data_IF_167022863934
#
_entry.id   IF_167022863934
#
_cell.length_a   1.000
_cell.length_b   1.000
_cell.length_c   1.000
_cell.angle_alpha   90.00
_cell.angle_beta   90.00
_cell.angle_gamma   90.00
#
_symmetry.space_group_name_H-M   'P 1'
#
loop_
_entity.id
_entity.type
_entity.pdbx_description
1 polymer ?
#
# COMPACT_ATOMS: atom_id res chain seq x y z
N UNK A 1 -34.37 -12.10 -7.14
CA UNK A 1 -33.52 -11.36 -7.45
C UNK A 1 -32.92 -11.09 -6.45
N UNK A 2 -31.82 -11.65 -5.80
CA UNK A 2 -31.19 -11.04 -4.34
C UNK A 2 -30.18 -10.38 -5.19
N UNK A 3 -30.52 -8.88 -5.07
CA UNK A 3 -28.91 -7.56 -4.68
C UNK A 3 -27.98 -8.17 -3.66
N UNK A 4 -27.15 -8.54 -4.28
CA UNK A 4 -25.97 -9.16 -3.28
C UNK A 4 -25.48 -7.10 -3.66
N UNK A 5 -25.40 -7.40 -1.89
CA UNK A 5 -24.90 -5.94 -1.26
C UNK A 5 -23.31 -6.42 -1.52
N UNK A 6 -22.97 -5.88 -2.50
CA UNK A 6 -21.10 -5.20 -2.34
C UNK A 6 -20.66 -5.20 -0.48
N UNK A 7 -20.72 -5.76 0.05
CA UNK A 7 -20.10 -5.28 1.41
C UNK A 7 -18.99 -3.63 1.07
N UNK A 8 -19.79 -2.77 0.56
CA UNK A 8 -18.65 -1.44 0.99
C UNK A 8 -17.80 -1.26 2.03
N UNK A 9 -16.23 -2.14 1.78
CA UNK A 9 -15.68 -1.77 3.02
C UNK A 9 -15.13 -0.74 3.38
N UNK A 10 -15.01 0.06 3.81
CA UNK A 10 -15.25 1.16 4.31
C UNK A 10 -13.45 1.51 4.10
N UNK A 11 -12.53 2.43 3.66
CA UNK A 11 -11.48 3.07 3.23
C UNK A 11 -10.45 2.75 4.50
N UNK A 12 -11.18 2.94 5.89
CA UNK A 12 -10.46 2.71 6.98
C UNK A 12 -10.49 1.23 7.68
N UNK A 13 -11.38 0.10 7.49
CA UNK A 13 -11.24 -1.12 6.92
C UNK A 13 -10.66 -1.59 6.23
N UNK A 14 -9.92 -1.21 5.13
CA UNK A 14 -8.92 -1.69 4.05
C UNK A 14 -7.50 -1.04 4.68
N UNK A 15 -7.67 0.00 5.32
CA UNK A 15 -6.43 0.56 5.89
C UNK A 15 -6.05 -0.43 7.43
N UNK A 16 -7.09 -1.02 7.81
CA UNK A 16 -6.63 -1.84 9.13
C UNK A 16 -6.48 -2.93 8.65
N UNK A 17 -7.00 -3.67 7.97
CA UNK A 17 -6.49 -5.02 6.91
C UNK A 17 -5.16 -4.84 6.47
N UNK A 18 -4.53 -3.22 5.76
CA UNK A 18 -3.44 -3.85 5.50
C UNK A 18 -2.15 -3.58 6.31
N UNK A 19 -2.64 -2.41 7.60
CA UNK A 19 -1.72 -2.01 9.03
C UNK A 19 -1.52 -3.93 9.59
N UNK A 20 -2.87 -4.56 9.67
CA UNK A 20 -2.77 -5.80 10.15
C UNK A 20 -1.20 -6.81 9.31
N UNK A 21 -1.37 -7.19 7.97
CA UNK A 21 -0.80 -7.45 7.35
C UNK A 21 0.58 -7.24 7.28
N UNK A 22 0.50 -6.13 7.57
CA UNK A 22 2.12 -5.38 7.58
C UNK A 22 2.83 -5.86 9.25
N UNK A 23 2.29 -5.93 10.17
CA UNK A 23 2.69 -6.43 10.89
C UNK A 23 3.14 -7.92 11.85
N UNK A 24 2.55 -8.54 10.62
CA UNK A 24 2.82 -10.08 10.21
C UNK A 24 3.57 -10.19 9.28
N UNK A 25 4.40 -9.30 9.01
CA UNK A 25 5.89 -9.31 8.20
C UNK A 25 6.88 -9.54 9.61
N UNK A 26 7.71 -10.30 8.69
CA UNK A 26 8.91 -11.03 9.53
C UNK A 26 9.96 -9.06 10.11
N UNK A 27 10.18 -9.20 11.29
CA UNK A 27 11.18 -8.02 11.80
C UNK A 27 10.12 -6.62 11.85
N UNK A 28 8.49 -6.84 11.69
CA UNK A 28 7.80 -5.63 11.60
C UNK A 28 7.33 -5.33 13.05
N UNK A 29 7.66 -4.47 13.50
CA UNK A 29 6.81 -3.96 15.09
C UNK A 29 6.09 -2.75 14.56
N UNK A 30 5.20 -2.66 15.88
CA UNK A 30 4.82 -0.96 15.61
C UNK A 30 5.07 0.14 16.05
N UNK A 31 6.65 -0.38 16.96
CA UNK A 31 7.94 0.64 16.94
C UNK A 31 8.58 0.76 15.43
N UNK A 32 9.09 -0.34 14.75
CA UNK A 32 9.09 -0.12 12.84
C UNK A 32 8.21 0.73 12.59
N UNK A 33 7.18 0.67 12.31
CA UNK A 33 6.10 0.91 11.35
C UNK A 33 6.20 2.41 11.81
N UNK A 34 6.33 2.58 13.15
CA UNK A 34 5.98 3.95 13.64
C UNK A 34 7.06 5.22 13.33
N UNK A 35 8.15 4.77 12.96
CA UNK A 35 9.95 5.13 12.42
C UNK A 35 9.34 5.49 11.37
N UNK A 36 9.22 4.19 10.71
CA UNK A 36 9.22 4.62 9.19
C UNK A 36 7.76 5.64 8.78
N UNK A 37 6.73 5.50 9.44
CA UNK A 37 5.67 6.44 9.30
C UNK A 37 6.20 8.32 9.64
N UNK A 38 6.66 7.81 10.51
CA UNK A 38 7.23 9.02 10.83
C UNK A 38 8.29 10.07 10.18
N UNK A 39 9.10 8.96 9.37
CA UNK A 39 10.27 9.36 8.40
C UNK A 39 9.22 9.48 7.27
N UNK A 40 8.38 8.79 6.63
CA UNK A 40 7.43 9.28 5.49
C UNK A 40 7.33 10.46 5.34
N UNK A 41 6.62 10.89 6.81
CA UNK A 41 5.66 12.12 7.21
C UNK A 41 7.24 13.41 7.18
N UNK A 42 8.51 13.72 7.42
CA UNK A 42 9.58 14.01 7.04
C UNK A 42 9.88 14.25 5.43
N UNK A 43 9.92 13.55 5.04
CA UNK A 43 10.33 12.85 3.66
C UNK A 43 9.23 13.37 2.63
N UNK A 44 8.07 13.36 3.50
CA UNK A 44 7.12 14.31 2.10
C UNK A 44 6.98 15.56 2.49
N UNK A 45 7.26 16.25 2.78
CA UNK A 45 7.04 17.53 3.85
C UNK A 45 5.97 17.80 4.44
N UNK A 46 5.46 16.49 5.01
CA UNK A 46 4.56 16.93 5.88
C UNK A 46 4.63 17.82 6.93
N UNK A 47 5.16 17.84 8.02
CA UNK A 47 5.09 17.88 9.43
C UNK A 47 4.70 19.41 9.75
N UNK A 48 4.60 20.70 8.81
CA UNK A 48 4.10 21.64 9.07
C UNK A 48 2.33 21.57 8.61
N UNK A 49 2.26 20.83 7.90
CA UNK A 49 0.91 20.87 7.34
C UNK A 49 0.05 19.97 8.29
N UNK A 50 0.83 18.77 8.82
CA UNK A 50 -0.03 18.03 10.25
C UNK A 50 0.02 19.36 10.68
N UNK A 51 0.94 20.08 11.44
CA UNK A 51 0.88 20.91 12.57
C UNK A 51 -0.54 22.09 12.36
N UNK A 52 -0.43 21.97 11.09
CA UNK A 52 -2.05 23.16 11.06
C UNK A 52 -2.98 22.27 11.50
N UNK A 53 -3.28 20.98 11.32
CA UNK A 53 -4.02 20.22 12.31
C UNK A 53 -4.07 19.66 13.62
N UNK A 54 -2.84 20.38 14.00
CA UNK A 54 -3.15 20.01 15.15
C UNK A 54 -2.34 18.89 15.65
N UNK A 55 -1.57 18.09 14.28
CA UNK A 55 -0.74 17.17 14.34
C UNK A 55 0.61 17.14 14.46
N UNK A 56 1.67 16.69 15.69
CA UNK A 56 2.96 16.64 15.59
C UNK A 56 3.77 15.16 15.89
N UNK A 57 4.98 14.90 15.05
CA UNK A 57 5.57 13.99 16.28
C UNK A 57 6.25 14.26 17.18
N UNK A 58 7.12 13.31 17.81
CA UNK A 58 8.23 13.39 18.80
C UNK A 58 9.58 13.47 17.87
N UNK A 59 10.37 14.25 18.10
CA UNK A 59 11.34 14.47 16.91
C UNK A 59 12.48 15.56 18.31
N UNK A 60 13.05 14.28 19.76
CA UNK A 60 13.96 15.24 20.50
C UNK A 60 15.17 14.20 20.20
N UNK A 61 16.27 14.52 20.99
CA UNK A 61 17.63 13.69 20.86
C UNK A 61 17.56 11.98 21.55
N UNK A 62 16.47 11.40 21.84
CA UNK A 62 15.76 10.65 22.87
C UNK A 62 15.03 9.78 21.19
N UNK A 63 15.91 9.44 20.70
CA UNK A 63 15.18 8.56 19.63
C UNK A 63 14.19 7.46 19.62
N UNK A 64 14.70 6.47 20.94
CA UNK A 64 14.28 5.45 21.67
C UNK A 64 12.77 5.69 22.08
N UNK A 65 12.69 6.95 22.80
CA UNK A 65 11.42 7.82 23.51
C UNK A 65 10.98 8.20 22.42
N UNK A 66 11.00 8.80 21.58
CA UNK A 66 10.24 9.70 20.33
C UNK A 66 9.70 8.07 19.84
N UNK A 67 10.49 7.25 19.42
CA UNK A 67 9.43 5.85 18.82
C UNK A 67 8.47 5.51 19.29
N UNK A 68 8.83 5.49 20.82
CA UNK A 68 7.83 4.42 21.86
C UNK A 68 6.75 5.84 21.65
N UNK A 69 6.65 7.21 21.37
CA UNK A 69 5.70 8.11 21.95
C UNK A 69 4.80 7.93 20.17
N UNK A 70 5.61 8.45 19.60
CA UNK A 70 4.89 8.13 18.19
C UNK A 70 4.30 6.95 17.67
N UNK A 71 4.74 5.76 17.79
CA UNK A 71 4.03 4.55 17.73
C UNK A 71 2.74 4.62 18.94
N UNK A 72 2.63 5.29 20.32
CA UNK A 72 1.75 5.00 21.01
C UNK A 72 0.47 5.67 19.81
N UNK A 73 1.04 6.98 20.04
CA UNK A 73 0.12 7.95 19.51
C UNK A 73 -0.72 7.21 18.00
N UNK A 74 -0.03 6.80 16.94
CA UNK A 74 -0.32 5.78 15.70
C UNK A 74 -1.42 4.89 16.31
N UNK A 75 -1.19 3.85 16.51
CA UNK A 75 -1.66 3.32 17.32
C UNK A 75 -3.01 3.41 17.95
N UNK A 76 -2.82 4.43 18.84
CA UNK A 76 -4.03 5.14 19.45
C UNK A 76 -5.27 5.42 18.19
N UNK A 77 -4.47 6.11 17.53
CA UNK A 77 -6.00 6.82 15.92
C UNK A 77 -6.31 5.45 15.31
N UNK A 78 -5.30 4.51 15.35
CA UNK A 78 -5.58 2.96 14.72
C UNK A 78 -6.81 2.17 15.20
N UNK A 79 -6.94 2.81 17.02
CA UNK A 79 -7.78 1.98 17.51
C UNK A 79 -7.37 0.78 18.47
N UNK A 80 -6.12 0.44 18.47
CA UNK A 80 -5.54 -0.63 18.51
C UNK A 80 -4.86 -0.78 19.90
N UNK A 81 -5.89 -0.08 20.83
CA UNK A 81 -5.79 -0.42 22.17
C UNK A 81 -7.21 -0.50 23.14
N UNK A 82 -7.45 -1.22 23.93
CA UNK A 82 -8.60 -1.51 24.28
C UNK A 82 -9.51 -0.36 24.86
N UNK A 83 -11.00 -0.37 24.56
CA UNK A 83 -11.86 0.90 24.48
C UNK A 83 -11.90 2.06 23.55
N UNK A 84 -10.25 1.88 23.07
CA UNK A 84 -10.10 2.96 21.63
C UNK A 84 -10.97 2.55 20.50
N UNK A 85 -11.35 3.51 20.06
CA UNK A 85 -12.14 3.64 18.85
C UNK A 85 -10.76 4.00 17.66
N UNK A 86 -10.79 4.14 16.22
CA UNK A 86 -10.09 4.49 15.35
C UNK A 86 -10.60 5.99 15.51
N UNK A 87 -9.43 6.72 14.91
CA UNK A 87 -9.86 8.26 14.51
C UNK A 87 -10.03 8.27 13.40
N UNK A 88 -10.57 8.12 12.63
CA UNK A 88 -10.88 8.29 11.11
C UNK A 88 -10.20 9.90 10.98
N UNK A 89 -10.93 10.79 11.39
CA UNK A 89 -10.42 11.93 11.16
C UNK A 89 -8.78 12.78 10.84
N UNK A 90 -8.57 11.48 12.02
CA UNK A 90 -6.93 12.04 12.34
C UNK A 90 -5.91 11.03 11.20
N UNK A 91 -6.78 9.73 11.10
CA UNK A 91 -6.18 8.97 10.00
C UNK A 91 -6.43 9.09 8.83
N UNK A 92 -7.16 10.56 8.18
CA UNK A 92 -7.50 10.93 6.89
C UNK A 92 -6.41 11.48 6.81
N UNK A 93 -5.96 12.58 7.25
CA UNK A 93 -4.65 13.71 7.04
C UNK A 93 -3.63 12.90 6.89
N UNK A 94 -2.94 11.63 7.74
CA UNK A 94 -1.96 11.08 8.10
C UNK A 94 -1.83 9.79 6.85
N UNK A 95 -2.41 9.51 6.18
CA UNK A 95 -3.24 8.20 5.40
C UNK A 95 -1.64 8.43 4.61
N UNK A 96 -1.58 9.78 3.55
CA UNK A 96 -0.60 9.27 2.58
C UNK A 96 0.88 9.22 3.39
N UNK A 97 1.07 9.36 4.59
CA UNK A 97 2.54 9.39 4.79
C UNK A 97 2.78 7.67 5.20
N UNK A 98 1.33 7.30 6.04
CA UNK A 98 1.29 5.95 6.76
C UNK A 98 0.88 5.40 5.40
N UNK A 99 0.49 5.81 4.63
CA UNK A 99 0.87 4.34 3.16
C UNK A 99 1.97 4.91 2.69
N UNK A 100 2.80 5.68 2.43
CA UNK A 100 4.07 6.00 1.52
C UNK A 100 4.87 4.89 2.91
N UNK A 101 4.99 4.81 4.47
CA UNK A 101 5.69 4.07 4.76
C UNK A 101 5.82 2.59 4.67
N UNK A 102 4.44 2.01 4.13
CA UNK A 102 4.33 0.70 3.69
C UNK A 102 5.45 0.06 2.81
N UNK A 103 5.81 -0.97 3.33
CA UNK A 103 6.16 -1.93 1.96
C UNK A 103 5.47 -1.84 0.41
N UNK A 104 5.57 -1.44 -0.90
CA UNK A 104 5.39 -1.43 -2.14
C UNK A 104 4.06 -2.12 -2.24
N UNK A 105 4.25 -3.45 -2.27
CA UNK A 105 3.55 -4.21 -2.55
C UNK A 105 2.04 -4.39 -1.26
N UNK A 106 2.20 -3.72 -0.88
CA UNK A 106 0.99 -3.24 0.44
C UNK A 106 0.49 -2.11 0.30
N UNK A 107 1.34 -1.30 -0.22
CA UNK A 107 1.13 -0.13 -0.27
C UNK A 107 -0.02 0.25 -1.40
N UNK A 108 0.60 -0.33 -3.25
CA UNK A 108 -0.29 -0.70 -3.87
C UNK A 108 -1.41 -1.49 -4.03
N UNK A 109 -1.26 -2.46 -3.30
CA UNK A 109 -2.91 -3.25 -2.67
C UNK A 109 -3.56 -2.85 -2.41
N UNK A 110 -3.15 -1.85 -1.22
CA UNK A 110 -4.19 -0.88 -0.08
C UNK A 110 -4.54 0.13 -1.35
N UNK A 111 -4.40 0.78 -2.09
CA UNK A 111 -4.25 1.52 -3.43
C UNK A 111 -5.19 0.84 -4.52
N UNK A 112 -4.79 -0.06 -4.91
CA UNK A 112 -5.84 -0.62 -5.58
C UNK A 112 -7.52 -1.60 -5.05
N UNK A 113 -7.30 -1.72 -3.53
CA UNK A 113 -8.67 -2.21 -2.63
C UNK A 113 -9.39 -0.70 -2.71
N UNK A 114 -8.73 0.36 -2.42
CA UNK A 114 -9.56 1.51 -1.95
C UNK A 114 -10.19 1.99 -3.45
N UNK A 115 -9.58 1.95 -4.43
CA UNK A 115 -9.81 2.89 -5.97
C UNK A 115 -10.60 2.01 -6.81
N UNK A 116 -10.34 0.93 -6.66
CA UNK A 116 -11.17 -0.25 -7.55
C UNK A 116 -12.54 -0.12 -7.08
N UNK A 117 -13.85 0.64 -6.80
CA UNK A 117 -14.70 0.75 -6.30
C UNK A 117 -15.19 1.59 -7.56
N UNK A 118 -14.42 2.62 -7.89
CA UNK A 118 -14.49 3.37 -9.07
C UNK A 118 -13.53 2.75 -10.92
N UNK A 119 -12.99 1.47 -11.21
CA UNK A 119 -12.79 1.21 -11.78
C UNK A 119 -11.88 1.57 -11.87
N UNK A 120 -10.63 2.24 -11.19
CA UNK A 120 -9.17 2.80 -11.03
C UNK A 120 -8.14 1.76 -10.69
N UNK A 121 -6.95 1.39 -11.37
CA UNK A 121 -5.85 0.93 -11.06
C UNK A 121 -4.57 2.09 -11.00
N UNK A 122 -4.44 1.67 -9.64
CA UNK A 122 -2.92 2.00 -9.39
C UNK A 122 -1.72 1.44 -9.42
N UNK A 123 -0.76 1.75 -10.32
CA UNK A 123 0.79 1.49 -10.51
C UNK A 123 1.20 2.48 -9.53
N UNK A 124 2.51 1.48 -8.71
CA UNK A 124 3.74 2.30 -8.72
C UNK A 124 4.58 2.62 -9.32
N UNK A 125 4.90 3.93 -9.64
CA UNK A 125 5.71 4.39 -10.31
C UNK A 125 7.52 4.28 -9.91
N UNK A 126 8.18 3.67 -10.65
CA UNK A 126 9.69 3.26 -9.56
C UNK A 126 10.77 4.41 -10.21
N UNK A 127 10.21 5.33 -10.58
CA UNK A 127 11.03 6.83 -10.57
C UNK A 127 11.37 7.42 -9.65
N UNK A 128 12.16 6.63 -8.57
CA UNK A 128 13.09 7.57 -8.13
C UNK A 128 14.61 8.07 -9.01
N UNK A 129 14.28 9.84 -9.08
CA UNK A 129 15.65 10.18 -9.33
C UNK A 129 17.10 9.40 -9.13
N UNK A 130 17.50 9.10 -10.69
CA UNK A 130 18.52 7.88 -10.72
C UNK A 130 17.92 6.26 -10.63
N UNK A 131 17.04 5.46 -10.66
CA UNK A 131 16.64 4.36 -10.76
C UNK A 131 18.05 3.98 -11.70
N UNK A 132 19.14 3.26 -11.67
CA UNK A 132 19.60 2.40 -12.35
C UNK A 132 18.10 1.41 -12.64
N UNK A 133 17.75 0.94 -13.95
CA UNK A 133 17.06 -0.03 -14.25
C UNK A 133 17.59 -1.42 -13.92
N UNK A 134 16.91 -1.83 -12.44
CA UNK A 134 17.22 -3.30 -12.14
C UNK A 134 16.91 -4.26 -12.44
N UNK A 135 16.94 -4.92 -13.35
CA UNK A 135 16.41 -6.02 -14.58
C UNK A 135 15.86 -6.91 -13.43
N UNK A 136 16.84 -7.82 -12.20
CA UNK A 136 16.90 -8.92 -11.51
C UNK A 136 15.64 -8.71 -10.37
N UNK A 137 15.08 -7.02 -10.24
CA UNK A 137 13.96 -6.53 -9.59
C UNK A 137 12.95 -6.76 -10.16
N UNK A 138 12.79 -6.09 -11.88
CA UNK A 138 11.63 -6.12 -12.80
C UNK A 138 11.89 -7.82 -12.99
N UNK A 139 12.34 -8.40 -13.52
CA UNK A 139 12.16 -10.09 -13.42
C UNK A 139 11.63 -10.61 -12.33
N UNK A 140 12.15 -10.83 -10.86
CA UNK A 140 11.19 -11.35 -10.10
C UNK A 140 10.12 -10.76 -9.52
N UNK A 141 9.27 -9.61 -9.41
CA UNK A 141 8.56 -8.87 -9.78
C UNK A 141 7.29 -9.61 -10.89
N UNK A 142 7.99 -9.59 -12.14
CA UNK A 142 7.21 -10.08 -13.34
C UNK A 142 7.08 -11.47 -13.00
N UNK A 143 8.05 -12.31 -12.55
CA UNK A 143 7.89 -13.76 -12.11
C UNK A 143 6.31 -14.11 -11.24
N UNK A 144 6.69 -13.34 -10.04
CA UNK A 144 5.95 -13.05 -9.38
C UNK A 144 4.62 -13.02 -9.25
N UNK A 145 3.83 -12.05 -9.85
CA UNK A 145 2.72 -11.28 -10.55
C UNK A 145 1.97 -12.24 -11.35
N UNK A 146 2.83 -12.03 -12.60
CA UNK A 146 2.63 -13.61 -13.79
C UNK A 146 1.91 -14.67 -13.52
N UNK A 147 2.76 -15.27 -12.46
CA UNK A 147 2.73 -16.78 -11.19
C UNK A 147 1.39 -16.74 -10.76
N UNK A 148 0.94 -15.99 -9.80
CA UNK A 148 -0.16 -15.71 -9.06
C UNK A 148 -1.51 -15.33 -10.07
N UNK A 149 -1.21 -14.72 -10.98
CA UNK A 149 -2.43 -14.46 -11.67
C UNK A 149 -2.67 -15.95 -12.72
N UNK A 150 -1.61 -16.30 -13.20
CA UNK A 150 -1.53 -17.75 -14.08
C UNK A 150 -2.20 -18.83 -13.23
N UNK A 151 -2.03 -19.15 -11.68
CA UNK A 151 -2.21 -19.84 -10.57
C UNK A 151 -4.25 -19.57 -10.56
N UNK A 152 -3.97 -18.77 -10.24
CA UNK A 152 -5.43 -17.80 -10.20
C UNK A 152 -6.66 -18.26 -11.62
N UNK A 153 -6.36 -17.97 -12.71
CA UNK A 153 -6.98 -18.44 -13.73
C UNK A 153 -6.89 -20.42 -13.81
N UNK A 154 -5.84 -21.22 -13.46
CA UNK A 154 -5.80 -21.84 -13.65
C UNK A 154 -6.99 -22.58 -12.94
N UNK A 155 -7.46 -22.20 -11.70
CA UNK A 155 -8.14 -22.67 -10.22
C UNK A 155 -9.26 -22.07 -10.95
N UNK A 156 -9.77 -21.67 -11.86
CA UNK A 156 -11.21 -21.05 -11.96
C UNK A 156 -11.91 -22.75 -12.90
N UNK A 157 -11.17 -23.46 -13.15
CA UNK A 157 -12.04 -24.78 -13.63
C UNK A 157 -13.40 -24.22 -15.00
N UNK A 158 -14.00 -25.26 -14.79
CA UNK A 158 -14.85 -25.11 -15.84
C UNK A 158 -16.61 -24.52 -15.23
N UNK A 159 -16.49 -24.66 -14.20
CA UNK A 159 -17.60 -23.86 -13.40
C UNK A 159 -17.64 -22.98 -12.43
N UNK A 160 -16.29 -21.66 -12.77
CA UNK A 160 -15.93 -21.11 -11.59
C UNK A 160 -17.00 -20.49 -10.54
N UNK A 161 -17.06 -20.41 -9.27
CA UNK A 161 -18.19 -19.23 -8.16
C UNK A 161 -17.23 -18.63 -8.48
N UNK A 162 -17.95 -17.14 -8.59
CA UNK A 162 -17.88 -15.71 -8.53
C UNK A 162 -17.00 -15.33 -7.47
N UNK A 163 -16.64 -15.69 -6.26
CA UNK A 163 -15.57 -15.56 -5.91
C UNK A 163 -14.29 -15.84 -6.20
N UNK A 164 -14.14 -17.36 -6.83
CA UNK A 164 -13.03 -17.35 -8.25
C UNK A 164 -12.56 -16.38 -9.24
N UNK A 165 -14.09 -16.02 -9.28
CA UNK A 165 -13.71 -15.11 -10.87
C UNK A 165 -13.32 -13.78 -10.16
N UNK A 166 -13.43 -13.03 -9.27
CA UNK A 166 -13.34 -11.93 -8.88
C UNK A 166 -11.37 -11.73 -8.37
N UNK A 167 -11.09 -13.34 -7.87
CA UNK A 167 -10.14 -13.58 -7.35
C UNK A 167 -9.46 -13.22 -8.49
N UNK A 168 -9.19 -14.12 -9.17
CA UNK A 168 -8.58 -14.23 -10.82
C UNK A 168 -8.75 -13.37 -11.38
N UNK A 169 -9.57 -12.18 -11.49
CA UNK A 169 -9.60 -10.80 -12.23
C UNK A 169 -8.75 -9.82 -11.45
N UNK A 170 -8.76 -9.98 -9.87
CA UNK A 170 -8.11 -9.16 -9.27
C UNK A 170 -6.07 -9.31 -9.78
N UNK A 171 -5.98 -11.15 -9.76
CA UNK A 171 -4.99 -11.21 -9.71
C UNK A 171 -4.27 -10.80 -11.50
N UNK A 172 -4.98 -11.28 -12.20
CA UNK A 172 -4.87 -10.62 -13.70
C UNK A 172 -4.72 -9.32 -13.92
N UNK A 173 -5.24 -7.91 -13.20
CA UNK A 173 -4.89 -6.90 -13.03
C UNK A 173 -3.93 -6.20 -12.32
N UNK A 174 -3.18 -7.17 -11.06
CA UNK A 174 -2.10 -6.90 -10.83
C UNK A 174 -0.73 -7.31 -11.50
N UNK A 175 -0.71 -8.34 -11.86
CA UNK A 175 0.15 -9.03 -13.29
C UNK A 175 -0.31 -7.55 -14.20
N UNK A 176 -1.15 -7.68 -15.14
CA UNK A 176 -0.92 -6.16 -15.92
C UNK A 176 -0.76 -5.01 -15.79
N UNK A 177 -0.37 -4.80 -14.67
CA UNK A 177 -0.12 -2.89 -13.44
C UNK A 177 1.43 -3.41 -13.48
N UNK A 178 1.93 -4.64 -13.41
CA UNK A 178 3.16 -4.78 -13.27
C UNK A 178 4.30 -5.16 -14.28
N UNK A 179 3.60 -5.51 -15.61
CA UNK A 179 3.95 -5.50 -17.10
C UNK A 179 4.08 -4.19 -17.66
N UNK A 180 2.68 -3.19 -17.04
CA UNK A 180 2.78 -2.13 -17.61
C UNK A 180 4.00 -1.47 -17.05
N UNK A 181 4.43 -1.41 -15.76
CA UNK A 181 4.93 -0.67 -14.80
C UNK A 181 6.61 -1.27 -15.70
N UNK A 182 6.77 -2.29 -15.46
CA UNK A 182 8.12 -2.64 -16.53
C UNK A 182 8.40 -2.44 -17.43
N UNK A 183 7.42 -2.38 -18.56
CA UNK A 183 7.51 -1.35 -19.40
C UNK A 183 7.71 0.12 -19.31
N UNK A 184 6.93 0.51 -18.62
CA UNK A 184 7.32 2.32 -18.26
C UNK A 184 8.87 2.39 -17.99
N UNK A 185 9.02 1.29 -17.18
CA UNK A 185 11.00 1.72 -16.51
C UNK A 185 11.73 1.45 -17.80
N UNK A 186 11.65 0.41 -18.89
CA UNK A 186 11.98 0.25 -20.11
C UNK A 186 12.42 1.68 -21.09
N UNK A 187 10.82 2.18 -20.77
CA UNK A 187 11.17 3.26 -22.03
C UNK A 187 11.40 4.54 -21.36
N UNK A 188 11.41 4.40 -19.97
CA UNK A 188 12.18 5.58 -19.47
C UNK A 188 13.85 5.31 -19.35
N UNK A 189 14.16 4.05 -19.38
CA UNK A 189 15.79 3.78 -19.51
C UNK A 189 16.19 3.83 -20.92
N UNK A 190 15.19 3.46 -22.08
CA UNK A 190 15.76 3.81 -23.31
C UNK A 190 14.17 4.49 -24.04
N UNK A 191 14.80 5.38 -24.12
CA UNK A 191 13.60 6.42 -24.77
C UNK A 191 12.97 6.39 -26.17
N UNK A 192 14.31 5.52 -26.81
CA UNK A 192 13.86 5.02 -28.18
C UNK A 192 12.49 4.32 -28.46
N UNK A 193 12.40 3.64 -27.34
CA UNK A 193 11.25 2.50 -27.36
C UNK A 193 10.22 3.28 -27.00
N UNK A 194 9.68 4.66 -26.46
CA UNK A 194 8.39 5.44 -25.88
C UNK A 194 8.00 6.11 -27.40
N UNK A 195 8.89 5.97 -28.86
CA UNK A 195 8.36 6.68 -29.98
C UNK A 195 7.95 5.94 -31.03
N UNK A 196 7.17 4.88 -30.56
CA UNK A 196 7.04 3.96 -31.96
C UNK A 196 5.09 4.08 -31.43
#
# INVERSE_FOLDING_TARGET
>A
MKTNSHKCVSRLSLLMKTIHRVLELPKMTRFALAMDFVAAVDRLGLAEVLATEGISFAHTQDIHNDARVNAQKLFRWLGQYEGQHPQAERLFHVEQALVAALPEHLRVRYLNDVFSCVGVTVIADKVSDGAVLKVVDMAASLTKENAEAQVAVIHLGEAPSREQLVAAHRELRESAATTQGSMQALELAYPYLAAR
#
